data_IF_598411119807
#
_entry.id   IF_598411119807
#
_cell.length_a   1.000
_cell.length_b   1.000
_cell.length_c   1.000
_cell.angle_alpha   90.00
_cell.angle_beta   90.00
_cell.angle_gamma   90.00
#
_symmetry.space_group_name_H-M   'P 1'
#
loop_
_entity.id
_entity.type
_entity.pdbx_description
1 polymer ?
#
# COMPACT_ATOMS: atom_id res chain seq x y z
N UNK A 1 -1.91 -9.17 13.09
CA UNK A 1 -2.80 -8.36 12.76
C UNK A 1 -3.15 -7.30 14.26
N UNK A 2 -3.38 -8.02 15.57
CA UNK A 2 -3.53 -7.52 17.01
C UNK A 2 -2.54 -7.03 17.87
N UNK A 3 -1.10 -7.67 17.08
CA UNK A 3 -0.08 -7.08 17.93
C UNK A 3 0.33 -6.09 17.03
N UNK A 4 0.07 -5.74 15.89
CA UNK A 4 0.14 -4.28 15.03
C UNK A 4 -0.71 -3.43 15.71
N UNK A 5 -2.15 -3.62 15.83
CA UNK A 5 -2.93 -2.43 16.11
C UNK A 5 -2.40 -2.16 17.54
N UNK A 6 -1.99 -2.88 18.51
CA UNK A 6 -1.73 -3.07 19.81
C UNK A 6 -0.42 -1.55 20.09
N UNK A 7 0.23 -2.56 19.22
CA UNK A 7 1.32 -1.55 19.79
C UNK A 7 1.87 -0.26 18.62
N UNK A 8 1.30 0.03 17.06
CA UNK A 8 1.52 0.99 16.74
C UNK A 8 0.46 2.12 16.00
N UNK A 9 -0.53 1.23 16.66
CA UNK A 9 -2.03 2.51 16.67
C UNK A 9 -2.62 2.58 17.98
N UNK A 10 -2.19 2.27 19.29
CA UNK A 10 -2.86 2.79 20.29
C UNK A 10 -3.98 1.95 20.55
N UNK A 11 -4.10 0.54 20.19
CA UNK A 11 -5.61 -0.22 20.40
C UNK A 11 -6.53 1.05 19.23
N UNK A 12 -6.06 1.55 18.79
CA UNK A 12 -7.38 2.82 17.99
C UNK A 12 -8.33 3.28 19.11
N UNK A 13 -7.58 3.40 20.22
CA UNK A 13 -8.55 4.41 21.29
C UNK A 13 -7.97 5.96 21.29
N UNK A 14 -7.19 6.35 20.26
CA UNK A 14 -7.06 7.60 20.46
C UNK A 14 -6.62 8.64 21.42
N UNK A 15 -5.93 8.01 22.51
CA UNK A 15 -5.47 8.34 24.12
C UNK A 15 -4.44 8.87 23.81
N UNK A 16 -3.41 7.98 23.12
CA UNK A 16 -2.03 7.65 23.42
C UNK A 16 -1.13 9.06 22.80
N UNK A 17 -0.39 9.37 23.45
CA UNK A 17 1.19 10.28 23.29
C UNK A 17 1.66 9.43 21.96
N UNK A 18 2.18 10.78 21.04
CA UNK A 18 2.95 10.20 19.82
C UNK A 18 4.13 9.46 20.06
N UNK A 19 4.03 8.05 20.19
CA UNK A 19 5.36 6.98 20.52
C UNK A 19 6.64 7.95 19.64
N UNK A 20 7.31 7.64 20.36
CA UNK A 20 8.81 7.93 19.38
C UNK A 20 9.10 7.12 18.27
N UNK A 21 10.13 8.18 17.60
CA UNK A 21 10.52 7.13 15.87
C UNK A 21 11.21 6.15 16.72
N UNK A 22 11.96 6.25 17.35
CA UNK A 22 12.79 4.96 17.76
C UNK A 22 12.00 4.05 18.13
N UNK A 23 10.92 3.99 19.22
CA UNK A 23 10.29 3.16 19.77
C UNK A 23 9.19 2.07 18.57
N UNK A 24 8.85 3.31 17.39
CA UNK A 24 7.78 3.13 16.53
C UNK A 24 8.65 1.32 15.51
N UNK A 25 10.15 2.18 15.41
CA UNK A 25 10.92 1.09 15.04
C UNK A 25 11.24 0.24 15.11
N UNK A 26 11.67 -0.05 16.60
CA UNK A 26 11.92 -1.11 17.35
C UNK A 26 10.56 -1.99 17.15
N UNK A 27 9.50 -1.63 17.61
CA UNK A 27 8.30 -2.21 17.27
C UNK A 27 7.90 -2.74 15.88
N UNK A 28 8.32 -1.88 15.26
CA UNK A 28 8.19 -2.10 13.27
C UNK A 28 8.75 -3.23 13.36
N UNK A 29 10.53 -3.92 13.26
CA UNK A 29 11.40 -4.64 13.16
C UNK A 29 10.91 -5.67 13.98
N UNK A 30 10.50 -5.98 15.26
CA UNK A 30 9.59 -7.33 15.81
C UNK A 30 8.69 -7.81 15.72
N UNK A 31 7.69 -7.00 14.71
CA UNK A 31 6.57 -7.57 14.26
C UNK A 31 6.98 -7.99 12.64
N UNK A 32 7.81 -7.08 11.95
CA UNK A 32 8.36 -7.80 11.17
C UNK A 32 8.57 -9.00 11.02
N UNK A 33 9.86 -9.42 11.80
CA UNK A 33 10.60 -10.61 12.49
C UNK A 33 9.28 -11.63 12.19
N UNK A 34 8.80 -11.21 12.96
CA UNK A 34 7.57 -12.54 13.76
C UNK A 34 6.62 -13.05 12.26
N UNK A 35 6.05 -11.97 11.70
CA UNK A 35 5.75 -11.73 10.17
C UNK A 35 6.59 -12.78 9.62
N UNK A 36 8.07 -12.63 9.06
CA UNK A 36 8.99 -13.66 8.34
C UNK A 36 8.61 -15.42 9.16
N UNK A 37 9.02 -14.97 10.83
CA UNK A 37 8.78 -16.64 11.14
C UNK A 37 7.49 -17.09 10.54
N UNK A 38 6.31 -16.78 11.07
CA UNK A 38 5.40 -17.25 10.44
C UNK A 38 4.92 -17.53 8.47
N UNK A 39 5.29 -17.04 8.51
CA UNK A 39 5.39 -17.36 6.51
C UNK A 39 6.58 -18.34 6.71
N UNK A 40 7.61 -18.35 7.07
CA UNK A 40 7.95 -20.16 7.03
C UNK A 40 7.50 -21.09 7.87
N UNK A 41 7.04 -20.89 8.62
CA UNK A 41 5.84 -21.95 9.40
C UNK A 41 4.73 -21.96 8.60
N UNK A 42 4.21 -21.64 7.03
CA UNK A 42 3.44 -21.90 6.54
C UNK A 42 3.59 -23.50 5.69
N UNK A 43 2.76 -24.23 6.13
CA UNK A 43 2.46 -25.41 4.90
C UNK A 43 2.79 -25.76 3.58
N UNK A 44 3.12 -26.31 2.78
CA UNK A 44 3.37 -26.19 1.51
C UNK A 44 2.18 -25.73 0.72
N UNK A 45 0.91 -26.25 1.58
CA UNK A 45 -0.30 -26.43 0.56
C UNK A 45 -1.08 -24.98 0.95
N UNK A 46 -0.55 -24.41 1.73
CA UNK A 46 -1.17 -22.96 2.38
C UNK A 46 -0.09 -21.84 2.08
N UNK A 47 0.91 -22.07 1.29
CA UNK A 47 2.10 -21.18 0.67
C UNK A 47 1.39 -19.68 0.35
N UNK A 48 2.25 -18.72 0.60
CA UNK A 48 1.67 -17.32 -0.19
C UNK A 48 2.05 -17.54 -1.74
N UNK A 49 0.93 -16.50 -2.55
CA UNK A 49 1.26 -16.65 -3.77
C UNK A 49 1.42 -15.01 -4.48
N UNK A 50 2.69 -15.49 -5.61
CA UNK A 50 2.93 -14.16 -6.36
C UNK A 50 1.12 -14.03 -7.31
N UNK A 51 0.50 -12.90 -7.53
CA UNK A 51 -0.20 -12.54 -8.72
C UNK A 51 -0.20 -12.98 -9.59
N UNK A 52 1.10 -13.08 -10.64
CA UNK A 52 1.05 -13.85 -11.33
C UNK A 52 1.11 -15.22 -11.61
N UNK A 53 1.06 -16.38 -10.58
CA UNK A 53 1.40 -17.55 -10.47
C UNK A 53 0.29 -17.84 -10.04
N UNK A 54 -1.40 -17.46 -9.84
CA UNK A 54 -2.28 -18.11 -10.12
C UNK A 54 -2.90 -18.74 -10.51
N UNK A 55 -3.09 -20.06 -10.30
CA UNK A 55 -3.43 -20.68 -11.70
C UNK A 55 -4.82 -20.56 -12.40
N UNK A 56 -5.03 -19.81 -13.59
CA UNK A 56 -6.21 -19.44 -14.08
C UNK A 56 -6.98 -20.67 -14.58
N UNK A 57 -6.33 -21.62 -14.70
CA UNK A 57 -7.00 -23.26 -15.01
C UNK A 57 -6.86 -24.17 -14.39
N UNK A 58 -8.54 -24.61 -13.52
CA UNK A 58 -8.63 -25.52 -12.26
C UNK A 58 -7.77 -25.21 -11.14
N UNK A 59 -8.10 -24.26 -10.47
CA UNK A 59 -7.67 -23.98 -9.53
C UNK A 59 -7.98 -25.33 -8.16
N UNK A 60 -6.78 -25.51 -7.48
CA UNK A 60 -6.87 -26.28 -6.80
C UNK A 60 -7.60 -26.47 -5.63
N UNK A 61 -7.82 -27.16 -4.65
CA UNK A 61 -9.04 -26.90 -3.57
C UNK A 61 -8.63 -25.73 -2.99
N UNK A 62 -7.52 -25.42 -2.57
CA UNK A 62 -6.97 -24.90 -1.59
C UNK A 62 -6.73 -23.87 -1.62
N UNK A 63 -6.51 -22.85 -3.19
CA UNK A 63 -6.37 -21.91 -3.54
C UNK A 63 -7.22 -21.04 -3.55
N UNK A 64 -8.04 -21.00 -2.86
CA UNK A 64 -9.11 -19.95 -2.20
C UNK A 64 -8.47 -19.24 -0.86
N UNK A 65 -7.91 -20.30 -0.29
CA UNK A 65 -7.12 -20.06 1.14
C UNK A 65 -6.12 -19.30 1.17
N UNK A 66 -5.13 -19.75 -0.33
CA UNK A 66 -4.08 -19.29 -0.51
C UNK A 66 -3.88 -17.98 -1.22
N UNK A 67 -4.81 -17.45 -1.46
CA UNK A 67 -5.59 -15.92 -1.91
C UNK A 67 -5.70 -15.24 -0.99
N UNK A 68 -6.59 -15.81 -0.35
CA UNK A 68 -7.17 -15.15 1.19
C UNK A 68 -6.01 -14.59 2.22
N UNK A 69 -5.29 -15.99 2.28
CA UNK A 69 -4.14 -15.58 3.77
C UNK A 69 -2.69 -14.46 2.64
N UNK A 70 -2.53 -14.55 1.48
CA UNK A 70 -1.57 -13.71 0.27
C UNK A 70 -2.56 -12.35 0.93
N UNK A 71 -3.43 -11.72 0.75
CA UNK A 71 -3.96 -10.94 0.90
C UNK A 71 -4.09 -10.22 2.21
N UNK A 72 -4.15 -11.36 2.98
CA UNK A 72 -3.73 -10.74 4.77
C UNK A 72 -2.65 -10.18 4.95
N UNK A 73 -1.81 -11.16 4.21
CA UNK A 73 -0.19 -10.75 4.49
C UNK A 73 -0.06 -9.31 3.90
N UNK A 74 -0.38 -9.35 2.82
CA UNK A 74 0.01 -7.91 2.21
C UNK A 74 -0.62 -6.80 2.96
N UNK A 75 -1.72 -6.82 3.39
CA UNK A 75 -2.43 -6.06 3.58
C UNK A 75 -2.04 -5.89 5.55
N UNK A 76 -1.58 -6.59 6.44
CA UNK A 76 -0.71 -6.58 7.35
C UNK A 76 0.81 -6.03 7.30
N UNK A 77 1.27 -5.99 6.02
CA UNK A 77 2.54 -5.26 6.13
C UNK A 77 2.34 -3.95 5.64
N UNK A 78 1.61 -3.47 5.22
CA UNK A 78 0.67 -2.22 4.44
C UNK A 78 0.59 -1.40 6.12
N UNK A 79 -0.68 -1.84 6.82
CA UNK A 79 -0.47 -1.46 8.23
C UNK A 79 0.60 -1.24 8.95
N UNK A 80 1.53 -2.08 9.31
CA UNK A 80 2.98 -2.16 9.82
C UNK A 80 3.68 -0.49 9.04
N UNK A 81 4.55 -1.29 8.33
CA UNK A 81 4.68 0.12 7.84
C UNK A 81 4.16 1.56 7.07
N UNK A 82 2.71 1.07 7.52
CA UNK A 82 1.73 2.64 7.32
C UNK A 82 2.63 3.76 8.16
N UNK A 83 2.79 3.29 9.41
CA UNK A 83 3.38 4.39 10.31
C UNK A 83 4.76 5.12 10.24
N UNK A 84 4.86 5.05 9.08
CA UNK A 84 6.43 5.51 8.69
C UNK A 84 5.97 6.16 7.45
N UNK A 85 4.92 6.10 6.82
CA UNK A 85 4.42 6.59 5.23
C UNK A 85 3.39 7.93 6.20
N UNK A 86 3.13 7.41 7.18
CA UNK A 86 2.55 8.97 7.60
C UNK A 86 3.27 9.99 8.43
N UNK A 87 4.59 9.56 9.15
CA UNK A 87 5.80 10.27 9.56
C UNK A 87 6.22 11.38 8.08
N UNK A 88 6.43 11.03 7.00
CA UNK A 88 6.86 11.23 6.23
C UNK A 88 6.00 12.40 5.47
N UNK A 89 4.13 11.84 5.88
CA UNK A 89 3.35 13.15 4.79
C UNK A 89 3.27 14.06 6.00
N UNK A 90 3.04 13.60 7.32
CA UNK A 90 3.28 14.72 8.25
C UNK A 90 4.37 15.80 8.08
N UNK A 91 5.76 15.32 7.87
CA UNK A 91 6.76 16.22 7.22
C UNK A 91 6.26 17.23 5.72
N UNK A 92 6.06 16.80 5.22
CA UNK A 92 5.71 17.32 4.32
C UNK A 92 4.51 18.28 4.75
N UNK A 93 3.66 17.66 5.57
CA UNK A 93 2.80 18.96 6.08
C UNK A 93 2.96 19.87 6.86
N UNK A 94 4.28 19.95 6.99
CA UNK A 94 5.19 20.92 7.90
C UNK A 94 5.20 20.56 9.53
N UNK A 95 5.17 19.64 9.81
CA UNK A 95 5.47 18.93 10.95
C UNK A 95 7.00 19.13 11.25
N UNK A 96 7.24 19.89 12.01
CA UNK A 96 9.01 19.58 12.41
C UNK A 96 9.37 18.80 13.01
N UNK A 97 9.96 17.94 12.52
CA UNK A 97 10.91 16.57 12.71
C UNK A 97 11.79 17.14 13.59
N UNK A 98 12.55 16.40 15.06
CA UNK A 98 13.37 16.48 15.61
C UNK A 98 14.87 16.04 14.85
N UNK A 99 16.07 16.55 14.32
CA UNK A 99 16.97 16.64 13.75
C UNK A 99 17.71 15.51 14.17
N UNK A 100 17.38 14.98 15.30
CA UNK A 100 18.05 13.54 15.69
C UNK A 100 17.17 12.17 15.10
N UNK A 101 15.75 12.54 14.68
CA UNK A 101 15.23 11.55 14.22
C UNK A 101 14.99 11.27 12.98
N UNK A 102 15.26 12.61 12.07
CA UNK A 102 15.35 12.63 10.16
C UNK A 102 16.29 11.66 10.12
N UNK A 103 17.20 11.22 10.48
CA UNK A 103 18.19 10.27 9.44
C UNK A 103 17.99 8.94 9.70
N UNK A 104 17.03 8.71 11.14
CA UNK A 104 16.85 7.32 11.72
C UNK A 104 15.49 7.16 10.52
N UNK A 105 14.56 8.53 10.43
CA UNK A 105 13.21 8.55 9.41
C UNK A 105 13.41 8.23 7.85
N UNK A 106 14.62 8.75 7.23
CA UNK A 106 15.22 9.07 6.52
C UNK A 106 15.61 7.27 6.03
N UNK A 107 16.37 6.59 6.92
CA UNK A 107 16.84 5.53 6.51
C UNK A 107 16.17 4.00 6.64
N UNK A 108 15.00 3.90 7.78
CA UNK A 108 14.39 2.87 7.54
C UNK A 108 13.01 3.09 7.05
N UNK A 109 12.42 4.54 6.73
CA UNK A 109 10.98 5.15 6.54
C UNK A 109 11.57 4.69 5.24
N UNK A 110 12.20 5.08 3.85
CA UNK A 110 12.50 4.85 3.14
C UNK A 110 12.05 3.34 2.20
N UNK A 111 12.38 2.19 3.19
CA UNK A 111 12.73 0.66 3.02
C UNK A 111 10.68 0.35 3.15
N UNK A 112 10.29 1.18 4.20
CA UNK A 112 8.93 1.13 4.63
C UNK A 112 7.60 1.49 3.71
N UNK A 113 8.71 2.52 2.92
CA UNK A 113 7.16 2.99 1.80
C UNK A 113 7.91 1.99 0.88
N UNK A 114 8.71 1.61 0.35
CA UNK A 114 9.02 0.77 -0.56
C UNK A 114 8.16 -0.96 -0.69
N UNK A 115 8.06 -1.45 1.11
CA UNK A 115 7.91 -2.39 1.15
C UNK A 115 5.98 -1.80 1.23
N UNK A 116 5.37 -0.95 1.26
CA UNK A 116 3.77 -0.25 1.04
C UNK A 116 3.62 -0.30 -0.58
N UNK A 117 4.59 0.36 -0.99
CA UNK A 117 4.09 -0.04 -2.21
C UNK A 117 4.16 -1.41 -3.22
N UNK A 118 5.18 -2.07 -2.79
CA UNK A 118 5.06 -3.51 -3.09
C UNK A 118 3.88 -4.56 -2.69
N UNK A 119 3.44 -4.27 -1.56
CA UNK A 119 2.36 -4.85 -1.08
C UNK A 119 1.00 -4.61 -1.47
N UNK A 120 0.85 -3.19 -1.80
CA UNK A 120 -0.31 -2.41 -2.49
C UNK A 120 -0.75 -3.10 -3.76
N UNK A 121 0.65 -2.94 -4.64
CA UNK A 121 0.82 -3.16 -5.94
C UNK A 121 0.33 -4.81 -6.00
N UNK A 122 1.07 -6.11 -5.30
CA UNK A 122 0.52 -7.07 -5.07
C UNK A 122 -0.89 -7.37 -5.01
N UNK A 123 -1.54 -6.76 -4.09
CA UNK A 123 -2.98 -6.93 -4.17
C UNK A 123 -3.27 -5.98 -4.71
N UNK A 124 -3.28 -4.87 -5.25
CA UNK A 124 -4.28 -5.03 -6.92
C UNK A 124 -4.27 -5.65 -8.17
N UNK A 125 -3.24 -6.33 -8.13
CA UNK A 125 -2.32 -7.17 -9.51
C UNK A 125 -3.51 -8.14 -9.28
N UNK A 126 -3.39 -9.15 -7.83
CA UNK A 126 -3.81 -9.90 -7.34
C UNK A 126 -5.49 -10.04 -7.66
N UNK A 127 -6.27 -9.08 -6.88
CA UNK A 127 -7.67 -8.69 -6.60
C UNK A 127 -7.91 -8.42 -8.44
N UNK A 128 -7.29 -7.91 -9.32
CA UNK A 128 -7.68 -7.28 -10.84
C UNK A 128 -7.48 -8.34 -11.42
N UNK A 129 -6.36 -9.40 -11.06
CA UNK A 129 -6.23 -10.80 -12.21
C UNK A 129 -7.20 -11.80 -11.64
N UNK A 130 -8.14 -11.87 -10.10
CA UNK A 130 -9.24 -12.78 -10.23
C UNK A 130 -10.28 -11.96 -10.66
N UNK A 131 -10.85 -10.85 -10.81
CA UNK A 131 -12.26 -10.26 -11.10
C UNK A 131 -12.20 -10.23 -12.67
N UNK A 132 -11.25 -10.14 -12.91
CA UNK A 132 -11.10 -10.20 -14.95
C UNK A 132 -11.23 -11.82 -15.39
N UNK A 133 -11.11 -12.71 -14.83
CA UNK A 133 -11.73 -13.84 -15.01
C UNK A 133 -13.00 -14.59 -15.07
N UNK A 134 -14.20 -13.81 -14.46
CA UNK A 134 -15.38 -14.28 -14.12
C UNK A 134 -15.77 -14.93 -12.83
N UNK A 135 -17.15 -14.73 -12.83
CA UNK A 135 -17.67 -14.87 -11.71
C UNK A 135 -17.38 -16.30 -11.03
N UNK A 136 -16.91 -17.40 -11.46
CA UNK A 136 -16.75 -18.31 -11.18
C UNK A 136 -15.09 -18.46 -9.87
N UNK A 137 -14.65 -17.44 -10.69
CA UNK A 137 -12.94 -17.22 -9.95
C UNK A 137 -13.10 -16.19 -8.35
N UNK A 138 -14.17 -15.51 -8.94
CA UNK A 138 -14.44 -14.05 -7.84
C UNK A 138 -14.83 -15.08 -6.23
N UNK A 139 -15.18 -16.09 -6.29
CA UNK A 139 -15.05 -17.32 -5.54
C UNK A 139 -13.85 -17.65 -4.44
N UNK A 140 -13.04 -17.15 -4.91
CA UNK A 140 -11.49 -17.33 -4.38
C UNK A 140 -10.88 -16.00 -3.60
N UNK A 141 -11.23 -14.50 -4.02
CA UNK A 141 -11.83 -13.60 -3.47
C UNK A 141 -12.40 -13.86 -1.77
N UNK A 142 -13.21 -14.63 -1.32
CA UNK A 142 -13.85 -14.95 -0.48
C UNK A 142 -14.86 -14.00 -0.38
N UNK A 143 -15.35 -13.39 0.72
CA UNK A 143 -16.32 -12.14 0.66
C UNK A 143 -16.05 -11.00 0.30
N UNK A 144 -16.61 -10.34 -0.46
CA UNK A 144 -16.08 -9.21 -1.26
C UNK A 144 -15.75 -7.89 -1.15
N UNK A 145 -15.95 -7.60 0.51
CA UNK A 145 -15.71 -6.55 1.19
C UNK A 145 -14.19 -6.30 1.88
N UNK A 146 -14.13 -7.85 2.27
CA UNK A 146 -12.41 -7.54 2.74
C UNK A 146 -11.49 -7.33 0.79
N UNK A 147 -11.98 -8.08 0.02
CA UNK A 147 -11.06 -7.70 -1.16
C UNK A 147 -11.31 -5.88 -1.73
N UNK A 148 -12.73 -5.10 -1.64
CA UNK A 148 -12.85 -3.70 -1.74
C UNK A 148 -12.49 -3.00 -0.63
N UNK A 149 -12.04 -3.73 0.81
CA UNK A 149 -10.92 -2.96 2.11
C UNK A 149 -9.38 -2.95 1.31
N UNK A 150 -9.01 -4.31 0.93
CA UNK A 150 -7.91 -4.09 0.60
C UNK A 150 -7.44 -3.47 -0.18
N UNK A 151 -8.14 -3.45 -1.34
CA UNK A 151 -7.68 -3.30 -2.61
C UNK A 151 -8.29 -1.47 -2.45
N UNK A 152 -9.24 -0.77 -1.61
CA UNK A 152 -9.16 0.54 -1.40
C UNK A 152 -7.62 0.94 -0.67
N UNK A 153 -8.05 0.63 0.34
CA UNK A 153 -6.36 0.96 1.24
C UNK A 153 -5.24 0.88 0.34
N UNK A 154 -5.03 -0.53 -0.14
CA UNK A 154 -3.96 -0.08 -1.30
C UNK A 154 -3.65 1.12 -2.24
N UNK A 155 -4.61 1.28 -2.92
CA UNK A 155 -4.79 2.59 -3.33
C UNK A 155 -4.57 4.01 -2.88
N UNK A 156 -5.10 3.92 -1.57
CA UNK A 156 -4.77 4.98 -0.52
C UNK A 156 -3.06 5.21 -0.80
N UNK A 157 -2.65 3.89 -0.19
CA UNK A 157 -1.22 3.97 0.20
C UNK A 157 0.04 4.31 -0.97
N UNK A 158 -0.49 3.95 -2.30
CA UNK A 158 -0.08 4.69 -3.80
C UNK A 158 -0.12 5.68 -4.13
N UNK A 159 -1.07 6.67 -3.26
CA UNK A 159 -1.68 7.74 -3.43
C UNK A 159 -0.59 8.83 -2.74
N UNK A 160 -0.50 8.19 -1.51
CA UNK A 160 0.36 8.79 -0.38
C UNK A 160 2.23 8.64 -0.31
N UNK A 161 2.26 7.11 -1.21
CA UNK A 161 3.95 6.96 -1.65
C UNK A 161 4.15 8.21 -2.62
N UNK A 162 2.78 8.23 -3.51
CA UNK A 162 2.95 8.87 -4.43
C UNK A 162 3.63 10.88 -4.62
N UNK A 163 2.58 11.19 -3.58
CA UNK A 163 3.19 12.18 -2.63
C UNK A 163 4.20 12.50 -2.19
N UNK A 164 4.46 11.76 -1.35
CA UNK A 164 6.16 11.24 -1.07
C UNK A 164 7.47 11.60 -1.49
N UNK A 165 7.35 10.58 -3.14
CA UNK A 165 7.70 10.81 -4.43
C UNK A 165 8.16 12.62 -4.79
N UNK A 166 6.57 12.78 -4.90
CA UNK A 166 7.05 14.25 -5.00
C UNK A 166 7.34 15.32 -4.50
N UNK A 167 7.38 15.48 -3.28
CA UNK A 167 8.01 15.72 -1.98
C UNK A 167 9.65 16.12 -2.50
N UNK A 168 10.32 15.45 -2.95
CA UNK A 168 11.85 15.01 -2.82
C UNK A 168 11.82 14.50 -1.54
N UNK A 169 11.38 14.37 -0.67
CA UNK A 169 11.94 13.72 0.24
C UNK A 169 12.87 12.37 0.15
N UNK A 170 12.46 11.58 -0.82
CA UNK A 170 12.71 10.07 -1.12
C UNK A 170 13.99 10.27 -2.50
N UNK A 171 14.68 9.95 -2.57
CA UNK A 171 15.71 10.05 -4.06
C UNK A 171 15.26 9.64 -5.17
N UNK A 172 15.38 9.90 -6.24
CA UNK A 172 15.22 9.18 -7.08
C UNK A 172 15.49 7.53 -7.16
N UNK A 173 16.59 7.32 -6.99
CA UNK A 173 17.96 6.15 -7.13
C UNK A 173 17.54 5.04 -5.63
N UNK A 174 16.37 5.94 -5.02
CA UNK A 174 16.19 4.69 -3.91
C UNK A 174 14.39 4.18 -4.32
N UNK A 175 14.47 5.01 -4.98
CA UNK A 175 12.83 4.39 -5.67
C UNK A 175 12.32 3.18 -6.21
N UNK A 176 12.41 2.07 -6.30
CA UNK A 176 11.95 0.58 -6.58
C UNK A 176 11.15 0.91 -7.68
N UNK A 177 10.05 1.11 -7.67
CA UNK A 177 8.77 1.08 -8.30
C UNK A 177 8.83 3.06 -8.17
N UNK A 178 8.46 3.24 -9.83
CA UNK A 178 8.59 4.54 -10.63
C UNK A 178 7.47 5.23 -10.23
N UNK A 179 6.87 6.28 -9.82
CA UNK A 179 6.03 7.16 -10.07
C UNK A 179 5.13 7.17 -10.95
N UNK A 180 5.02 6.66 -12.40
CA UNK A 180 3.96 6.27 -13.35
C UNK A 180 3.30 5.05 -13.09
N UNK A 181 4.53 4.24 -12.71
CA UNK A 181 3.67 2.77 -12.29
C UNK A 181 2.82 2.90 -10.94
N UNK A 182 2.93 3.99 -10.28
CA UNK A 182 1.96 3.70 -9.24
C UNK A 182 0.83 4.42 -9.87
N UNK A 183 0.98 5.37 -10.26
CA UNK A 183 -0.43 5.93 -11.19
C UNK A 183 -0.45 5.02 -11.93
N UNK A 184 -0.80 4.11 -12.75
CA UNK A 184 -1.53 3.33 -13.28
C UNK A 184 -1.57 1.87 -12.53
N UNK A 185 -0.87 1.78 -11.33
CA UNK A 185 -1.58 1.12 -10.62
C UNK A 185 -2.82 1.30 -9.63
N UNK A 186 -2.86 3.04 -9.45
CA UNK A 186 -4.06 3.68 -8.75
C UNK A 186 -5.39 3.43 -9.60
N UNK A 187 -4.93 3.61 -10.87
CA UNK A 187 -6.17 3.60 -11.93
C UNK A 187 -6.45 2.11 -12.22
N UNK A 188 -5.87 1.01 -12.18
CA UNK A 188 -6.05 -0.35 -12.02
C UNK A 188 -7.05 -0.43 -10.90
N UNK A 189 -6.47 -0.02 -9.56
CA UNK A 189 -7.47 -0.17 -8.26
C UNK A 189 -8.92 0.10 -8.77
N UNK A 190 -9.15 1.26 -9.37
CA UNK A 190 -10.66 1.84 -9.80
C UNK A 190 -11.17 1.01 -10.59
N UNK A 191 -10.59 0.63 -11.80
CA UNK A 191 -11.16 0.11 -12.35
C UNK A 191 -11.85 -1.78 -11.92
N UNK A 192 -10.68 -2.59 -10.97
CA UNK A 192 -11.00 -3.63 -10.18
C UNK A 192 -11.72 -3.52 -9.14
N UNK A 193 -12.40 -2.60 -8.76
CA UNK A 193 -12.95 -2.04 -7.99
C UNK A 193 -14.52 -2.30 -8.57
N UNK A 194 -14.49 -1.80 -10.00
CA UNK A 194 -15.71 -1.49 -10.77
C UNK A 194 -16.39 -2.91 -10.75
N UNK A 195 -15.32 -3.87 -11.51
CA UNK A 195 -15.32 -5.51 -11.72
C UNK A 195 -15.73 -6.28 -10.79
N UNK A 196 -15.31 -5.90 -9.18
CA UNK A 196 -15.66 -6.43 -8.34
C UNK A 196 -17.11 -7.27 -7.53
N UNK A 197 -17.98 -6.40 -7.93
CA UNK A 197 -19.61 -6.33 -7.85
C UNK A 197 -20.44 -4.56 -7.91
N UNK A 198 -20.56 -5.36 -9.45
CA UNK A 198 -21.07 -3.81 -10.00
C UNK A 198 -22.72 -3.28 -9.73
N UNK A 199 -23.39 -4.08 -8.64
CA UNK A 199 -24.78 -3.77 -8.51
C UNK A 199 -24.65 -3.39 -6.55
N UNK A 200 -23.41 -2.79 -6.67
CA UNK A 200 -23.16 -2.48 -5.03
C UNK A 200 -22.67 -1.10 -5.20
N UNK A 201 -23.39 -0.67 -4.75
CA UNK A 201 -23.41 0.90 -4.15
C UNK A 201 -22.26 1.78 -3.90
N UNK A 202 -21.78 0.91 -2.38
CA UNK A 202 -20.25 1.28 -1.94
C UNK A 202 -19.19 0.70 -2.90
N UNK A 203 -19.01 -0.24 -3.70
CA UNK A 203 -18.00 -0.31 -4.40
C UNK A 203 -18.16 0.88 -5.45
N UNK A 204 -19.18 1.01 -5.83
CA UNK A 204 -19.15 2.16 -7.67
C UNK A 204 -19.30 3.69 -6.46
N UNK A 205 -18.95 3.54 -5.08
CA UNK A 205 -18.49 5.05 -3.88
C UNK A 205 -17.00 5.24 -4.68
N UNK A 206 -16.69 4.03 -3.48
CA UNK A 206 -15.11 3.66 -3.68
C UNK A 206 -14.22 4.23 -4.61
N UNK A 207 -15.01 3.40 -6.03
CA UNK A 207 -14.02 3.45 -7.34
C UNK A 207 -14.28 4.76 -7.66
N UNK A 208 -15.31 5.52 -7.80
CA UNK A 208 -15.57 7.21 -7.74
C UNK A 208 -14.65 7.36 -7.33
N UNK A 209 -14.33 7.69 -6.04
CA UNK A 209 -13.25 8.37 -4.90
C UNK A 209 -12.30 8.23 -5.38
N UNK A 210 -11.53 6.81 -5.69
CA UNK A 210 -10.02 6.60 -6.48
C UNK A 210 -10.05 7.49 -7.96
N UNK A 211 -11.11 7.28 -8.66
CA UNK A 211 -10.52 7.91 -9.25
C UNK A 211 -10.60 9.33 -9.51
N UNK A 212 -11.19 10.05 -8.72
CA UNK A 212 -11.49 11.48 -8.28
C UNK A 212 -9.68 11.69 -7.46
N UNK A 213 -9.26 10.88 -6.77
CA UNK A 213 -7.61 10.95 -6.66
C UNK A 213 -6.96 11.00 -7.15
N UNK A 214 -6.91 9.92 -8.53
CA UNK A 214 -6.17 9.78 -9.52
C UNK A 214 -5.97 11.41 -10.15
N UNK A 215 -6.79 11.58 -10.56
CA UNK A 215 -7.27 12.63 -11.46
C UNK A 215 -6.61 14.04 -10.56
N UNK A 216 -6.50 14.14 -9.59
CA UNK A 216 -6.11 15.54 -8.30
C UNK A 216 -4.54 15.03 -8.46
N UNK A 217 -4.10 13.66 -8.54
CA UNK A 217 -2.85 13.61 -8.75
C UNK A 217 -1.72 13.30 -10.00
N UNK A 218 -2.56 13.90 -11.43
CA UNK A 218 -2.20 14.10 -12.33
C UNK A 218 -1.92 15.63 -12.81
N UNK A 219 -3.04 16.34 -12.16
CA UNK A 219 -2.99 18.11 -11.74
C UNK A 219 -1.85 18.30 -11.07
N UNK A 220 -1.30 17.43 -10.02
CA UNK A 220 0.08 17.71 -8.89
C UNK A 220 1.56 17.13 -9.99
N UNK A 221 0.92 16.20 -10.75
CA UNK A 221 2.14 15.48 -11.31
C UNK A 221 2.58 16.77 -12.76
N UNK A 222 1.87 17.57 -12.98
CA UNK A 222 1.56 18.51 -14.09
C UNK A 222 2.42 19.40 -13.78
N UNK A 223 1.73 20.24 -12.10
CA UNK A 223 2.30 21.82 -12.38
C UNK A 223 4.05 21.13 -11.25
N UNK A 224 4.22 20.36 -11.00
CA UNK A 224 5.62 20.38 -10.55
C UNK A 224 6.77 20.43 -11.37
N UNK A 225 6.74 19.55 -12.75
CA UNK A 225 7.08 19.35 -14.03
C UNK A 225 7.49 21.09 -14.51
N UNK A 226 6.23 22.25 -14.33
CA UNK A 226 6.56 23.17 -14.97
C UNK A 226 7.55 23.85 -14.18
N UNK A 227 7.21 23.75 -12.31
CA UNK A 227 8.41 24.09 -11.31
C UNK A 227 9.94 23.98 -11.68
N UNK A 228 9.78 23.16 -12.09
CA UNK A 228 11.41 22.25 -12.53
C UNK A 228 12.20 22.96 -13.32
N UNK A 229 11.12 23.10 -14.57
CA UNK A 229 11.52 23.93 -16.01
C UNK A 229 12.07 25.25 -15.64
N UNK A 230 11.59 26.17 -15.20
CA UNK A 230 11.30 27.27 -14.70
C UNK A 230 12.98 27.84 -13.72
N UNK A 231 13.11 26.20 -13.19
CA UNK A 231 14.44 26.42 -11.80
C UNK A 231 16.04 26.77 -13.09
N UNK A 232 15.18 26.05 -14.29
CA UNK A 232 16.87 25.72 -14.97
C UNK A 232 16.78 27.21 -16.15
N UNK A 233 15.48 27.58 -16.27
CA UNK A 233 15.47 28.76 -17.41
C UNK A 233 16.15 30.42 -16.89
N UNK A 234 16.31 30.40 -15.68
CA UNK A 234 17.19 31.56 -14.98
C UNK A 234 18.33 31.23 -14.39
N UNK A 235 18.91 29.94 -14.74
CA UNK A 235 20.68 29.76 -14.13
C UNK A 235 21.65 29.76 -15.30
N UNK A 236 21.62 30.72 -16.10
CA UNK A 236 22.76 30.96 -16.20
C UNK A 236 23.33 32.64 -17.15
#
# INVERSE_FOLDING_TARGET
MWGVIALLYGGNIGCDSPSSLLDTVAHLFKLEQQLVDWQHALPPTLGLRNSQDIPMENPGTNEKFRVILTLRYHNLRILLHRTMLVRFLNTIGGDILDNQEAPLLQQVGINSVQICIQSSVEIISLVSGIVKYGDNKRKMLGAWWFSLYYTFNAALVLCASFIIYRSGTIPESARIIPSERLRICIDEASRTLELLDMENQTINTCAKYLRQLAAVLDILGTMGSRRSEWVWAWGN
#
